data_IF_476471740563
#
_entry.id   IF_476471740563
#
_cell.length_a   1.000
_cell.length_b   1.000
_cell.length_c   1.000
_cell.angle_alpha   90.00
_cell.angle_beta   90.00
_cell.angle_gamma   90.00
#
_symmetry.space_group_name_H-M   'P 1'
#
loop_
_entity.id
_entity.type
_entity.pdbx_description
1 polymer ?
#
# COMPACT_ATOMS: atom_id res chain seq x y z
N UNK A 1 26.15 -48.50 -41.76
CA UNK A 1 27.41 -49.34 -40.34
C UNK A 1 27.55 -48.60 -39.34
N UNK A 2 27.25 -49.29 -38.07
CA UNK A 2 27.84 -49.05 -37.27
C UNK A 2 28.53 -50.15 -36.55
N UNK A 3 29.16 -50.02 -35.68
CA UNK A 3 28.81 -49.81 -34.50
C UNK A 3 29.54 -49.43 -33.46
N UNK A 4 28.93 -49.82 -31.80
CA UNK A 4 29.49 -50.00 -30.47
C UNK A 4 30.43 -48.55 -29.92
N UNK A 5 29.16 -48.23 -28.71
CA UNK A 5 29.02 -48.98 -27.28
C UNK A 5 30.23 -48.55 -26.43
N UNK A 6 30.07 -47.99 -24.94
CA UNK A 6 30.71 -48.50 -24.35
C UNK A 6 29.80 -48.23 -22.33
N UNK A 7 29.66 -49.25 -21.87
CA UNK A 7 28.50 -48.60 -20.58
C UNK A 7 29.82 -48.63 -19.00
N UNK A 8 28.73 -48.50 -18.19
CA UNK A 8 28.56 -48.73 -17.26
C UNK A 8 28.78 -47.83 -16.02
N UNK A 9 28.37 -47.41 -14.85
CA UNK A 9 27.53 -48.42 -13.77
C UNK A 9 26.57 -47.89 -12.81
N UNK A 10 25.16 -48.92 -12.98
CA UNK A 10 24.41 -48.81 -11.36
C UNK A 10 24.81 -49.18 -10.20
N UNK A 11 24.45 -48.55 -9.33
CA UNK A 11 24.21 -48.60 -7.74
C UNK A 11 22.85 -48.69 -7.46
N UNK A 12 22.16 -50.43 -6.78
CA UNK A 12 21.22 -50.18 -6.27
C UNK A 12 21.34 -50.27 -4.57
N UNK A 13 20.58 -49.70 -3.83
CA UNK A 13 20.49 -50.17 -1.77
C UNK A 13 19.18 -49.90 -1.55
N UNK A 14 18.93 -51.42 -1.51
CA UNK A 14 17.47 -51.47 -0.82
C UNK A 14 17.48 -51.88 0.91
N UNK A 15 17.00 -51.73 1.92
CA UNK A 15 16.25 -51.78 2.84
C UNK A 15 15.75 -50.83 3.56
N UNK A 16 14.73 -51.10 4.34
CA UNK A 16 13.87 -52.33 5.07
C UNK A 16 12.81 -51.87 5.80
N UNK A 17 11.63 -52.41 6.07
CA UNK A 17 10.46 -52.21 6.97
C UNK A 17 10.69 -53.08 8.11
N UNK A 18 9.92 -52.73 8.92
CA UNK A 18 10.28 -52.76 10.79
C UNK A 18 9.15 -52.64 11.55
N UNK A 19 8.77 -53.31 12.05
CA UNK A 19 7.79 -52.54 12.85
C UNK A 19 7.29 -52.65 14.52
N UNK A 20 6.81 -51.85 15.40
CA UNK A 20 6.03 -52.14 16.59
C UNK A 20 6.27 -52.61 17.57
N UNK A 21 6.55 -52.00 19.17
CA UNK A 21 6.10 -52.64 20.17
C UNK A 21 5.42 -51.94 20.90
N UNK A 22 3.97 -52.30 21.75
CA UNK A 22 3.37 -51.21 22.32
C UNK A 22 3.86 -51.85 24.14
N UNK A 23 4.03 -50.75 24.89
CA UNK A 23 3.73 -51.40 26.15
C UNK A 23 2.64 -50.58 27.31
N UNK A 24 1.96 -50.92 27.73
CA UNK A 24 0.83 -50.24 28.85
C UNK A 24 0.95 -51.21 29.99
N UNK A 25 1.50 -50.45 31.51
CA UNK A 25 1.03 -50.75 32.80
C UNK A 25 1.03 -49.74 33.74
N UNK A 26 0.13 -50.06 34.40
CA UNK A 26 -0.33 -49.40 35.47
C UNK A 26 0.02 -49.39 37.07
N UNK A 27 0.27 -48.20 37.62
CA UNK A 27 0.61 -48.85 39.23
C UNK A 27 0.80 -47.38 40.21
N UNK A 28 -0.58 -47.17 40.95
CA UNK A 28 -0.26 -46.00 41.64
C UNK A 28 0.02 -46.02 42.79
N UNK A 29 0.34 -45.02 43.74
CA UNK A 29 0.15 -44.33 44.81
C UNK A 29 0.40 -42.79 45.57
N UNK A 30 -0.26 -42.62 46.08
CA UNK A 30 -0.62 -41.08 46.27
C UNK A 30 0.10 -40.14 47.33
N UNK A 31 0.25 -38.82 47.62
CA UNK A 31 0.11 -38.05 48.94
C UNK A 31 -0.11 -37.12 48.41
N UNK A 32 -0.98 -36.41 49.28
CA UNK A 32 -1.03 -34.62 49.63
C UNK A 32 -0.58 -33.94 49.63
N UNK A 33 -0.98 -32.37 48.88
CA UNK A 33 -0.20 -31.17 49.08
C UNK A 33 -0.71 -30.21 48.33
N UNK A 34 -1.62 -29.26 49.09
CA UNK A 34 -1.90 -28.16 49.41
C UNK A 34 -2.38 -27.27 47.78
N UNK A 35 -3.31 -25.90 48.11
CA UNK A 35 -3.72 -25.51 46.79
C UNK A 35 -2.32 -24.37 47.01
N UNK A 36 -1.62 -23.76 46.17
CA UNK A 36 -1.14 -23.00 45.54
C UNK A 36 -1.80 -22.10 44.73
N UNK A 37 -2.16 -21.22 45.18
CA UNK A 37 -2.30 -19.88 44.35
C UNK A 37 -1.68 -19.07 43.17
N UNK A 38 -2.32 -20.05 41.93
CA UNK A 38 -2.07 -19.01 40.83
C UNK A 38 -2.75 -17.76 40.17
N UNK A 39 -2.00 -16.77 40.52
CA UNK A 39 -2.83 -15.67 39.74
C UNK A 39 -3.02 -15.49 38.18
N UNK A 40 -3.49 -16.48 37.83
CA UNK A 40 -4.56 -16.45 36.54
C UNK A 40 -5.28 -15.43 35.99
N UNK A 41 -4.86 -14.15 35.94
CA UNK A 41 -5.67 -13.24 35.20
C UNK A 41 -6.30 -13.39 33.58
N UNK A 42 -7.46 -14.45 33.35
CA UNK A 42 -7.36 -14.55 32.13
C UNK A 42 -8.21 -13.63 31.51
N UNK A 43 -7.79 -12.81 30.71
CA UNK A 43 -8.50 -11.93 30.01
C UNK A 43 -9.64 -12.90 29.45
N UNK A 44 -10.78 -12.57 30.06
CA UNK A 44 -12.49 -13.36 29.54
C UNK A 44 -12.18 -12.73 27.49
N UNK A 45 -12.21 -13.88 26.71
CA UNK A 45 -12.72 -13.78 25.41
C UNK A 45 -13.71 -13.40 25.48
N UNK A 46 -13.91 -11.79 25.28
CA UNK A 46 -15.15 -11.66 24.99
C UNK A 46 -15.83 -11.31 23.45
N UNK A 47 -16.58 -12.16 23.18
CA UNK A 47 -16.84 -11.82 21.87
C UNK A 47 -17.69 -10.47 21.38
N UNK A 48 -17.34 -9.44 20.96
CA UNK A 48 -17.90 -8.50 20.49
C UNK A 48 -17.58 -8.78 19.35
N UNK A 49 -19.05 -9.13 18.46
CA UNK A 49 -18.49 -9.04 16.87
C UNK A 49 -18.62 -7.44 17.14
N UNK A 50 -18.05 -7.06 16.01
CA UNK A 50 -18.15 -5.58 15.21
C UNK A 50 -19.18 -5.84 14.27
N UNK A 51 -19.92 -4.66 14.14
CA UNK A 51 -21.09 -4.41 12.76
C UNK A 51 -20.20 -5.16 11.65
N UNK A 52 -20.00 -6.20 11.23
CA UNK A 52 -19.57 -6.62 9.69
C UNK A 52 -19.76 -5.69 8.72
N UNK A 53 -19.18 -4.88 8.51
CA UNK A 53 -19.53 -4.22 6.63
C UNK A 53 -18.80 -4.78 6.20
N UNK A 54 -19.84 -5.25 5.16
CA UNK A 54 -19.22 -6.16 3.97
C UNK A 54 -19.07 -5.47 3.19
N UNK A 55 -18.25 -5.89 2.19
CA UNK A 55 -17.84 -4.91 1.00
C UNK A 55 -18.73 -5.77 -0.96
N UNK A 56 -19.57 -4.81 -0.77
CA UNK A 56 -20.83 -5.14 -1.95
C UNK A 56 -19.83 -5.68 -3.19
N UNK A 57 -20.99 -5.82 -4.22
CA UNK A 57 -20.44 -6.06 -5.85
C UNK A 57 -20.25 -4.45 -6.43
N UNK A 58 -18.86 -5.02 -6.73
CA UNK A 58 -18.36 -3.63 -7.40
C UNK A 58 -18.98 -3.30 -8.75
N UNK A 59 -18.84 -2.23 -8.82
CA UNK A 59 -19.43 -1.50 -10.31
C UNK A 59 -18.66 -0.69 -10.90
N UNK A 60 -18.56 -0.75 -11.92
CA UNK A 60 -17.80 -0.41 -12.97
C UNK A 60 -18.80 1.90 -13.22
N UNK A 61 -17.82 2.42 -12.58
CA UNK A 61 -17.55 4.38 -12.89
C UNK A 61 -17.51 4.21 -14.18
N UNK A 62 -16.11 4.06 -14.44
CA UNK A 62 -15.19 4.07 -15.87
C UNK A 62 -14.48 3.12 -16.11
N UNK A 63 -14.55 3.52 -17.25
CA UNK A 63 -13.11 2.76 -18.25
C UNK A 63 -12.03 3.30 -19.13
N UNK A 64 -11.13 2.46 -20.13
CA UNK A 64 -10.22 3.09 -20.88
C UNK A 64 -9.53 4.33 -20.22
N UNK A 65 -9.14 3.57 -19.21
CA UNK A 65 -7.78 4.58 -18.36
C UNK A 65 -6.55 4.17 -18.48
N UNK A 66 -5.89 4.91 -18.60
CA UNK A 66 -4.24 4.55 -18.71
C UNK A 66 -3.67 4.89 -17.70
N UNK A 67 -3.33 3.99 -16.90
CA UNK A 67 -2.70 3.21 -15.62
C UNK A 67 -2.88 4.51 -14.51
N UNK A 68 -4.65 3.98 -14.12
CA UNK A 68 -4.86 4.97 -13.21
C UNK A 68 -4.11 4.88 -11.93
N UNK A 69 -3.60 6.07 -11.56
CA UNK A 69 -2.79 5.73 -10.33
C UNK A 69 -3.31 6.46 -8.79
N UNK A 70 -3.14 7.63 -9.05
CA UNK A 70 -3.82 8.69 -8.25
C UNK A 70 -5.23 9.18 -7.88
N UNK A 71 -6.09 9.01 -6.77
CA UNK A 71 -7.70 8.93 -7.34
C UNK A 71 -8.01 10.51 -6.05
N UNK A 72 -8.41 10.98 -6.47
CA UNK A 72 -9.02 12.04 -5.47
C UNK A 72 -10.61 12.71 -5.14
N UNK A 73 -11.51 12.59 -4.53
CA UNK A 73 -12.38 13.39 -4.72
C UNK A 73 -12.59 14.47 -4.29
N UNK A 74 -13.77 15.14 -5.70
CA UNK A 74 -14.09 16.09 -5.27
C UNK A 74 -15.38 16.67 -4.38
N UNK A 75 -15.58 18.18 -3.79
CA UNK A 75 -16.89 18.11 -3.38
C UNK A 75 -17.58 17.88 -3.56
N UNK A 76 -18.50 17.55 -4.78
CA UNK A 76 -19.80 16.76 -5.51
C UNK A 76 -19.55 15.35 -5.26
N UNK A 77 -18.55 14.57 -5.17
CA UNK A 77 -18.37 12.99 -4.93
C UNK A 77 -17.98 12.86 -6.15
N UNK A 78 -17.53 13.23 -7.62
CA UNK A 78 -16.67 13.60 -8.59
C UNK A 78 -15.09 12.98 -8.22
N UNK A 79 -14.33 12.31 -8.95
CA UNK A 79 -12.58 12.50 -9.27
C UNK A 79 -12.14 12.88 -9.91
N UNK A 80 -10.75 12.79 -9.63
CA UNK A 80 -9.65 13.10 -10.23
C UNK A 80 -8.86 11.78 -10.45
N UNK A 81 -8.56 11.35 -11.82
CA UNK A 81 -7.64 10.33 -11.75
C UNK A 81 -6.21 10.64 -12.33
N UNK A 82 -5.08 10.56 -11.81
CA UNK A 82 -3.76 10.62 -12.70
C UNK A 82 -3.78 9.39 -13.54
N UNK A 83 -2.77 9.72 -14.87
CA UNK A 83 -2.62 8.25 -15.63
C UNK A 83 -1.09 8.63 -15.92
N UNK A 84 -0.59 7.22 -15.15
CA UNK A 84 0.80 7.66 -14.76
C UNK A 84 1.55 7.87 -16.18
N UNK A 85 0.97 6.81 -17.80
CA UNK A 85 2.18 6.83 -18.77
C UNK A 85 1.79 8.13 -19.36
N UNK A 86 0.46 8.61 -19.69
CA UNK A 86 0.79 9.91 -20.26
C UNK A 86 0.50 11.39 -19.54
N UNK A 87 0.86 11.15 -18.52
CA UNK A 87 1.17 12.46 -17.53
C UNK A 87 0.16 13.37 -17.30
N UNK A 88 -1.47 12.33 -17.90
CA UNK A 88 -3.09 13.21 -17.88
C UNK A 88 -3.61 13.09 -16.73
N UNK A 89 -4.45 14.09 -16.16
CA UNK A 89 -5.36 14.27 -14.85
C UNK A 89 -6.73 13.93 -16.16
N UNK A 90 -7.52 13.14 -15.26
CA UNK A 90 -8.77 12.86 -16.01
C UNK A 90 -9.77 13.50 -14.62
N UNK A 91 -11.09 13.75 -14.70
CA UNK A 91 -12.17 13.91 -14.47
C UNK A 91 -13.20 13.21 -14.34
N UNK A 92 -13.35 12.00 -13.35
CA UNK A 92 -14.16 11.03 -14.15
C UNK A 92 -15.72 11.24 -12.67
N UNK A 93 -17.00 11.71 -13.37
CA UNK A 93 -18.09 12.45 -13.14
C UNK A 93 -18.66 11.10 -12.09
N UNK A 94 -19.90 11.20 -11.34
CA UNK A 94 -20.95 10.23 -10.92
C UNK A 94 -21.34 9.95 -11.53
N UNK A 95 -21.38 10.02 -13.06
CA UNK A 95 -22.42 9.45 -13.95
C UNK A 95 -21.42 8.78 -15.27
N UNK A 96 -20.28 8.53 -14.87
CA UNK A 96 -19.06 7.76 -15.33
C UNK A 96 -18.35 8.97 -16.58
N UNK A 97 -18.87 9.64 -16.89
CA UNK A 97 -17.97 10.53 -17.80
C UNK A 97 -17.03 10.70 -17.17
N UNK A 98 -15.66 10.50 -18.63
CA UNK A 98 -14.33 10.64 -18.23
C UNK A 98 -13.95 12.17 -18.98
N UNK A 99 -13.31 13.16 -18.16
CA UNK A 99 -13.07 14.29 -19.11
C UNK A 99 -11.67 14.34 -19.06
N UNK A 100 -10.63 14.35 -20.16
CA UNK A 100 -9.41 15.09 -19.89
C UNK A 100 -9.15 17.09 -19.07
N UNK A 101 -8.59 16.76 -18.11
CA UNK A 101 -8.57 17.78 -17.48
C UNK A 101 -7.11 18.56 -17.39
N UNK A 102 -6.41 17.93 -18.20
CA UNK A 102 -4.64 18.09 -18.68
C UNK A 102 -3.81 17.17 -18.70
N UNK A 103 -2.30 18.36 -18.89
CA UNK A 103 -1.54 16.76 -18.94
C UNK A 103 -0.45 17.86 -17.35
N UNK A 104 0.31 17.13 -16.57
CA UNK A 104 1.47 17.80 -15.84
C UNK A 104 2.55 18.08 -16.36
N UNK A 105 3.38 19.28 -17.04
CA UNK A 105 4.84 19.09 -17.17
C UNK A 105 5.72 18.54 -16.62
N UNK A 106 6.44 18.55 -17.32
CA UNK A 106 8.15 17.77 -16.67
C UNK A 106 7.77 16.41 -16.60
N UNK A 107 6.75 15.70 -16.69
CA UNK A 107 6.47 14.10 -16.59
C UNK A 107 7.47 13.51 -17.20
N UNK A 108 8.27 12.89 -16.65
CA UNK A 108 8.86 11.42 -17.85
C UNK A 108 8.93 10.07 -17.45
N UNK A 109 7.68 9.23 -17.96
CA UNK A 109 7.15 7.82 -17.24
C UNK A 109 8.63 7.27 -17.65
N UNK A 110 8.27 6.31 -16.78
CA UNK A 110 9.91 5.47 -17.09
C UNK A 110 9.55 3.69 -16.11
N UNK A 111 9.51 2.84 -17.07
CA UNK A 111 9.02 1.63 -15.67
C UNK A 111 7.95 1.76 -14.51
N UNK A 112 8.14 1.85 -13.54
CA UNK A 112 7.10 1.86 -12.51
C UNK A 112 6.79 3.60 -12.12
N UNK A 113 7.79 4.94 -12.65
CA UNK A 113 7.79 6.20 -12.51
C UNK A 113 6.76 6.62 -13.90
N UNK A 114 6.35 7.86 -13.32
CA UNK A 114 5.49 8.18 -14.36
C UNK A 114 4.34 9.75 -13.62
N UNK A 115 2.95 9.86 -14.16
CA UNK A 115 2.35 10.48 -13.11
C UNK A 115 1.89 9.46 -11.71
N UNK A 116 1.83 9.56 -10.63
CA UNK A 116 1.40 8.98 -9.39
C UNK A 116 0.84 9.91 -8.36
N UNK A 117 0.79 9.71 -7.27
CA UNK A 117 -0.50 10.46 -6.32
C UNK A 117 -0.84 11.63 -6.87
N UNK A 118 -2.36 11.69 -6.07
CA UNK A 118 -2.93 12.89 -6.20
C UNK A 118 -2.99 12.97 -4.87
N UNK A 119 -3.47 14.94 -4.33
CA UNK A 119 -4.00 14.98 -3.12
C UNK A 119 -4.26 16.31 -3.49
N UNK A 120 -5.78 16.80 -2.89
CA UNK A 120 -6.24 18.31 -2.85
C UNK A 120 -5.57 18.85 -1.73
N UNK A 121 -5.28 20.05 -1.63
CA UNK A 121 -5.30 21.38 -0.58
C UNK A 121 -5.90 20.69 0.63
N UNK A 122 -5.72 20.53 2.28
CA UNK A 122 -7.18 20.45 2.92
C UNK A 122 -7.78 21.75 3.05
N UNK A 123 -7.68 22.62 2.59
CA UNK A 123 -8.78 23.75 2.43
C UNK A 123 -9.36 23.82 0.95
N UNK A 124 -9.21 22.61 0.68
CA UNK A 124 -10.11 22.91 -0.92
C UNK A 124 -11.67 22.79 -0.80
N UNK A 125 -12.35 23.69 -1.50
CA UNK A 125 -12.07 24.17 -2.68
C UNK A 125 -11.84 25.69 -2.42
N UNK A 126 -11.30 26.32 -0.92
CA UNK A 126 -11.24 27.29 -0.84
C UNK A 126 -9.65 27.80 -1.30
N UNK A 127 -8.96 26.83 -1.55
CA UNK A 127 -7.34 26.93 -1.50
C UNK A 127 -7.58 25.86 -2.91
N UNK A 128 -7.71 26.54 -3.97
CA UNK A 128 -7.93 25.04 -5.45
C UNK A 128 -6.93 24.31 -5.81
N UNK A 129 -6.18 24.28 -5.13
CA UNK A 129 -4.88 23.32 -5.41
C UNK A 129 -5.05 22.09 -5.55
N UNK A 130 -4.35 21.40 -6.34
CA UNK A 130 -4.38 19.99 -6.72
C UNK A 130 -2.46 19.48 -6.72
N UNK A 131 -1.92 18.83 -5.42
CA UNK A 131 -0.61 18.28 -5.87
C UNK A 131 -0.91 17.19 -5.99
N UNK A 132 0.65 17.07 -6.98
CA UNK A 132 0.96 15.80 -8.11
C UNK A 132 2.71 15.29 -7.30
N UNK A 133 2.42 14.09 -7.38
CA UNK A 133 3.62 13.14 -7.51
C UNK A 133 4.02 12.93 -8.29
N UNK A 134 5.37 13.04 -8.76
CA UNK A 134 5.60 12.58 -10.67
C UNK A 134 6.94 12.33 -10.81
N UNK A 135 7.50 11.66 -11.49
CA UNK A 135 9.01 11.42 -11.99
C UNK A 135 9.23 12.12 -13.28
N UNK A 136 10.70 12.87 -13.10
CA UNK A 136 11.19 13.71 -13.76
C UNK A 136 11.94 13.42 -14.63
N UNK A 137 12.59 14.23 -14.79
CA UNK A 137 14.06 13.19 -15.58
C UNK A 137 14.87 13.31 -15.04
N UNK A 138 15.05 13.89 -13.85
CA UNK A 138 16.29 13.88 -12.74
C UNK A 138 15.83 13.51 -11.50
N UNK A 139 14.45 13.41 -10.99
CA UNK A 139 14.10 13.10 -9.78
C UNK A 139 12.67 12.85 -9.96
N UNK A 140 12.18 12.60 -8.93
CA UNK A 140 10.43 11.99 -8.61
C UNK A 140 10.78 13.75 -7.78
N UNK A 141 9.55 14.21 -7.55
CA UNK A 141 9.17 15.80 -7.29
C UNK A 141 7.43 15.89 -7.08
N UNK A 142 6.92 16.81 -6.46
CA UNK A 142 5.84 17.25 -6.06
C UNK A 142 5.70 19.01 -6.73
N UNK A 143 4.36 18.38 -7.48
CA UNK A 143 4.30 20.20 -7.80
C UNK A 143 2.40 20.09 -7.59
N UNK A 144 1.86 21.35 -7.85
CA UNK A 144 0.30 22.06 -7.47
C UNK A 144 0.27 22.92 -8.22
N UNK A 145 -1.14 22.53 -8.79
CA UNK A 145 -1.30 23.01 -9.39
C UNK A 145 -2.89 23.49 -9.19
N UNK A 146 -3.43 25.04 -9.81
CA UNK A 146 -4.56 25.24 -9.35
C UNK A 146 -5.45 24.53 -10.20
N UNK A 147 -6.38 24.07 -10.01
CA UNK A 147 -7.51 23.77 -10.86
C UNK A 147 -9.04 24.29 -10.58
N UNK A 148 -9.42 24.43 -11.81
CA UNK A 148 -10.47 25.17 -12.04
C UNK A 148 -11.70 24.37 -12.09
N UNK A 149 -12.63 24.01 -11.30
CA UNK A 149 -13.58 23.43 -11.39
C UNK A 149 -14.64 23.51 -12.36
N UNK A 150 -14.59 25.02 -12.92
CA UNK A 150 -16.01 25.20 -14.02
C UNK A 150 -15.63 25.10 -15.65
N UNK A 151 -14.10 25.80 -15.44
CA UNK A 151 -13.53 25.35 -16.74
C UNK A 151 -12.88 23.53 -16.85
N UNK A 152 -13.08 22.97 -16.02
CA UNK A 152 -12.33 21.85 -16.20
C UNK A 152 -11.34 21.68 -16.92
N UNK A 153 -10.21 22.27 -16.21
CA UNK A 153 -8.40 22.51 -16.62
C UNK A 153 -7.90 23.07 -15.66
N UNK A 154 -6.67 22.46 -15.41
CA UNK A 154 -5.06 22.94 -14.82
C UNK A 154 -4.62 24.28 -14.94
N UNK A 155 -4.43 24.62 -13.93
CA UNK A 155 -2.77 25.97 -14.22
C UNK A 155 -1.64 25.47 -14.35
N UNK A 156 -0.58 26.27 -14.36
CA UNK A 156 0.79 26.08 -14.43
C UNK A 156 1.05 25.03 -12.99
N UNK A 157 1.60 24.30 -13.50
CA UNK A 157 2.81 23.45 -12.71
C UNK A 157 3.88 24.21 -11.93
N UNK A 158 3.41 24.34 -10.41
CA UNK A 158 4.53 24.90 -9.32
C UNK A 158 5.29 23.76 -8.81
N UNK A 159 6.72 23.39 -9.06
CA UNK A 159 7.06 22.60 -7.67
C UNK A 159 7.55 23.05 -6.93
N UNK A 160 6.75 22.27 -5.33
CA UNK A 160 7.02 22.53 -3.98
C UNK A 160 7.66 21.46 -3.65
N UNK A 161 8.29 19.90 -3.77
CA UNK A 161 9.23 19.25 -3.16
C UNK A 161 10.06 18.19 -4.69
N UNK A 162 11.61 18.75 -4.69
CA UNK A 162 12.25 17.81 -5.68
C UNK A 162 13.23 17.19 -5.11
N UNK A 163 14.17 16.79 -5.81
CA UNK A 163 15.28 15.99 -5.19
C UNK A 163 14.81 14.54 -4.63
N UNK A 164 13.90 14.04 -5.04
CA UNK A 164 13.47 12.49 -4.06
C UNK A 164 13.89 11.51 -5.02
N UNK A 165 15.10 10.90 -4.69
CA UNK A 165 15.42 9.86 -5.83
C UNK A 165 14.48 9.00 -6.62
N UNK A 166 14.71 8.86 -7.84
CA UNK A 166 14.17 8.54 -8.67
C UNK A 166 14.56 7.06 -9.49
N UNK A 167 14.13 6.17 -10.61
CA UNK A 167 14.80 4.99 -11.06
C UNK A 167 13.21 4.74 -12.12
N UNK A 168 13.40 3.07 -12.87
CA UNK A 168 13.08 3.16 -13.62
C UNK A 168 11.44 1.63 -12.31
N UNK A 169 12.24 1.53 -11.03
CA UNK A 169 11.40 1.18 -10.13
C UNK A 169 11.85 1.96 -8.48
N UNK A 170 10.60 1.54 -8.16
CA UNK A 170 10.79 1.70 -6.67
C UNK A 170 10.46 3.66 -6.55
N UNK A 171 9.57 3.97 -7.10
CA UNK A 171 9.55 5.32 -7.10
C UNK A 171 8.36 5.92 -5.58
N UNK A 172 8.05 5.15 -5.04
CA UNK A 172 6.84 5.31 -4.18
C UNK A 172 5.79 5.77 -4.74
N UNK A 173 5.23 7.24 -4.14
CA UNK A 173 4.63 7.82 -4.93
C UNK A 173 3.28 8.18 -4.78
N UNK A 174 2.95 7.54 -2.76
CA UNK A 174 1.60 8.31 -2.69
C UNK A 174 2.04 9.43 -1.54
N UNK A 175 0.62 10.33 -1.65
CA UNK A 175 0.80 11.43 -1.19
C UNK A 175 -1.11 11.75 -0.77
N UNK A 176 -0.47 12.24 0.49
CA UNK A 176 -2.02 12.49 1.25
C UNK A 176 -1.54 13.38 2.28
N UNK A 177 -2.76 14.57 2.53
CA UNK A 177 -2.71 15.59 3.99
C UNK A 177 -3.45 14.94 5.08
N UNK A 178 -2.13 14.20 6.09
CA UNK A 178 -3.09 13.83 7.62
C UNK A 178 -3.64 14.59 8.02
N UNK A 179 -4.79 13.87 8.74
CA UNK A 179 -5.36 14.79 10.25
C UNK A 179 -5.10 16.42 10.59
N UNK A 180 -3.27 16.36 10.67
CA UNK A 180 -2.71 17.27 11.12
C UNK A 180 -2.19 18.68 9.97
N UNK A 181 -3.19 18.75 8.76
CA UNK A 181 -3.24 19.44 7.84
C UNK A 181 -1.59 19.64 7.02
N UNK A 182 -0.69 18.32 6.96
CA UNK A 182 0.63 18.45 6.71
C UNK A 182 0.76 17.12 5.69
N UNK A 183 1.02 17.83 4.77
CA UNK A 183 1.39 16.63 3.41
C UNK A 183 2.37 15.18 3.69
N UNK A 184 2.12 14.01 3.66
CA UNK A 184 2.93 13.27 3.84
C UNK A 184 3.05 12.21 2.54
N UNK A 185 4.29 11.98 1.91
CA UNK A 185 4.91 11.64 1.22
C UNK A 185 5.17 10.21 1.20
N UNK A 186 5.09 9.39 0.74
CA UNK A 186 5.78 7.43 0.64
C UNK A 186 6.72 7.16 -0.60
N UNK A 187 8.11 7.25 -0.35
CA UNK A 187 8.92 7.54 -1.45
C UNK A 187 9.40 5.76 -1.48
N UNK A 188 9.74 5.28 -2.54
CA UNK A 188 10.95 4.34 -2.71
C UNK A 188 12.59 4.15 -2.90
N UNK A 189 13.08 3.54 -2.50
CA UNK A 189 14.54 3.06 -2.37
C UNK A 189 15.26 3.81 -3.83
N UNK A 190 14.17 3.45 -4.60
CA UNK A 190 15.23 3.83 -6.13
C UNK A 190 15.86 3.25 -6.46
N UNK A 191 16.13 1.70 -5.94
CA UNK A 191 17.24 0.57 -6.22
C UNK A 191 18.21 1.32 -5.49
N UNK A 192 18.16 2.09 -4.50
CA UNK A 192 19.84 2.32 -3.63
C UNK A 192 19.09 2.34 -2.33
N UNK A 193 18.75 0.76 -1.65
CA UNK A 193 18.61 -0.12 -0.56
C UNK A 193 19.05 0.68 0.49
N UNK A 194 20.41 0.91 0.69
CA UNK A 194 21.11 1.55 1.70
C UNK A 194 20.53 2.98 2.05
N UNK A 195 20.61 3.74 1.27
CA UNK A 195 19.71 5.41 1.60
C UNK A 195 18.35 5.02 2.22
N UNK A 196 17.88 3.70 2.10
CA UNK A 196 16.54 3.65 2.80
C UNK A 196 16.87 3.84 4.80
N UNK A 197 18.23 3.21 5.22
CA UNK A 197 18.89 3.90 6.26
C UNK A 197 19.12 5.14 6.93
N UNK A 198 19.70 5.79 5.47
CA UNK A 198 20.50 7.18 5.72
C UNK A 198 19.00 8.33 5.75
N UNK A 199 19.33 8.96 7.03
CA UNK A 199 17.89 9.93 7.54
C UNK A 199 18.68 11.04 6.45
N UNK A 200 19.13 11.67 5.64
CA UNK A 200 20.01 12.80 5.25
C UNK A 200 19.63 12.00 3.80
N UNK A 201 19.03 11.60 3.71
CA UNK A 201 18.38 11.04 2.15
C UNK A 201 16.76 10.51 2.01
N UNK A 202 16.37 11.46 0.95
CA UNK A 202 14.99 10.99 0.57
C UNK A 202 14.44 9.67 -0.02
N UNK A 203 15.27 8.97 -0.18
CA UNK A 203 14.67 7.50 -0.88
C UNK A 203 14.80 6.71 0.59
N UNK A 204 13.58 5.94 0.27
CA UNK A 204 12.90 4.62 0.93
C UNK A 204 12.36 5.77 2.47
N UNK A 205 11.39 6.38 2.54
CA UNK A 205 10.96 7.54 3.54
C UNK A 205 9.42 7.16 3.11
N UNK A 206 9.15 7.60 4.46
CA UNK A 206 7.60 8.28 4.40
C UNK A 206 8.28 10.21 5.17
N UNK A 207 7.78 10.95 4.36
CA UNK A 207 7.94 12.44 4.16
C UNK A 207 6.92 12.68 5.07
N UNK A 208 7.09 14.11 6.17
CA UNK A 208 6.64 14.90 6.49
C UNK A 208 6.73 16.57 5.92
N UNK A 209 5.41 17.15 5.47
CA UNK A 209 6.12 18.37 4.87
C UNK A 209 4.40 19.52 4.87
N UNK A 210 5.10 20.65 4.76
CA UNK A 210 4.17 21.63 4.60
C UNK A 210 3.78 21.99 2.92
N UNK A 211 2.22 22.59 3.08
CA UNK A 211 1.79 22.79 1.81
C UNK A 211 3.03 23.08 1.05
N UNK A 212 3.84 24.13 1.18
CA UNK A 212 4.90 24.45 0.36
C UNK A 212 6.02 23.73 0.42
N UNK A 213 6.09 22.39 0.88
CA UNK A 213 7.50 21.28 0.85
C UNK A 213 8.38 22.06 1.75
N UNK A 214 7.90 22.38 3.02
CA UNK A 214 9.11 22.81 4.30
C UNK A 214 9.08 21.51 4.90
N UNK A 215 10.09 21.10 6.12
CA UNK A 215 10.68 20.53 6.99
C UNK A 215 9.20 21.19 7.76
N UNK A 216 8.43 19.58 7.93
CA UNK A 216 7.18 20.16 8.59
C UNK A 216 7.65 20.53 10.29
N UNK A 217 6.92 21.26 11.10
CA UNK A 217 7.29 21.41 12.48
C UNK A 217 6.83 19.97 13.27
N UNK A 218 8.09 19.93 14.22
CA UNK A 218 8.21 18.48 15.15
C UNK A 218 8.10 17.24 14.49
N UNK A 219 8.86 17.12 13.05
CA UNK A 219 9.67 16.33 12.21
C UNK A 219 11.18 15.71 13.16
N UNK A 220 11.41 14.67 13.19
CA UNK A 220 11.93 13.76 14.52
C UNK A 220 13.62 14.25 14.28
N UNK A 221 13.98 14.54 12.85
CA UNK A 221 15.31 14.56 12.44
C UNK A 221 16.02 15.85 11.64
N UNK A 222 14.91 17.09 12.56
CA UNK A 222 14.65 18.40 11.92
C UNK A 222 14.78 18.57 10.01
N UNK A 223 14.40 17.54 9.45
CA UNK A 223 14.27 17.85 7.90
C UNK A 223 13.02 17.21 7.66
N UNK A 224 13.00 16.95 6.45
CA UNK A 224 11.61 16.52 5.68
C UNK A 224 11.40 14.70 6.41
N UNK A 225 12.15 14.04 6.91
CA UNK A 225 11.61 12.89 6.88
C UNK A 225 10.75 12.48 8.40
N UNK A 226 10.00 11.62 8.22
CA UNK A 226 9.01 11.56 9.20
C UNK A 226 9.81 10.25 9.78
N UNK A 227 9.63 9.31 8.99
CA UNK A 227 10.16 8.00 9.28
C UNK A 227 10.79 7.46 8.14
N UNK A 228 11.73 6.14 8.34
CA UNK A 228 12.92 5.75 7.74
C UNK A 228 13.10 4.54 7.68
N UNK A 229 13.65 3.61 6.84
CA UNK A 229 13.83 2.14 6.48
C UNK A 229 12.68 1.52 5.79
N UNK A 230 12.40 2.28 4.83
CA UNK A 230 11.07 1.43 3.44
C UNK A 230 11.78 1.30 2.29
N UNK A 231 11.59 0.14 1.65
CA UNK A 231 11.39 -0.07 0.90
C UNK A 231 10.96 0.81 -0.76
N UNK A 232 9.32 0.29 -0.26
CA UNK A 232 8.88 0.49 -1.76
C UNK A 232 7.17 1.23 -0.97
N UNK A 233 6.75 2.54 -0.45
CA UNK A 233 5.67 3.07 0.29
C UNK A 233 4.61 3.29 -1.13
N UNK A 234 3.42 2.64 -1.22
CA UNK A 234 2.26 3.12 -2.21
C UNK A 234 1.08 3.44 -1.25
N UNK A 235 0.93 3.21 -0.34
CA UNK A 235 -0.58 3.36 0.36
C UNK A 235 -0.47 4.08 1.90
N UNK A 236 -1.12 4.84 2.23
CA UNK A 236 -0.90 5.90 3.26
C UNK A 236 -2.64 6.03 3.72
N UNK A 237 -2.77 5.66 4.90
CA UNK A 237 -4.17 5.87 5.49
C UNK A 237 -4.30 6.07 6.73
N UNK A 238 -5.48 6.67 7.29
CA UNK A 238 -5.38 7.36 8.99
C UNK A 238 -6.43 6.77 9.25
N UNK A 239 -6.60 6.41 10.78
CA UNK A 239 -7.23 5.77 11.23
C UNK A 239 -8.38 7.38 11.96
N UNK A 240 -9.83 7.28 12.85
CA UNK A 240 -9.96 8.14 13.25
C UNK A 240 -9.10 8.80 14.65
N UNK A 241 -8.18 7.98 15.02
CA UNK A 241 -7.61 8.57 15.98
C UNK A 241 -6.11 9.39 15.60
N UNK A 242 -5.77 8.82 14.35
CA UNK A 242 -4.68 9.70 13.44
C UNK A 242 -3.35 9.13 13.56
N UNK A 243 -3.83 7.68 13.78
CA UNK A 243 -2.84 6.65 13.62
C UNK A 243 -2.96 6.48 11.86
N UNK A 244 -1.09 6.58 11.33
CA UNK A 244 -0.95 6.44 10.05
C UNK A 244 -0.69 4.85 9.74
N UNK A 245 -1.05 4.02 8.69
CA UNK A 245 -1.05 2.99 8.34
C UNK A 245 -0.47 3.28 6.80
N UNK A 246 0.81 2.57 6.55
CA UNK A 246 1.43 2.40 5.65
C UNK A 246 1.27 0.88 4.58
N UNK A 247 1.49 0.58 3.52
CA UNK A 247 1.29 -0.18 2.82
C UNK A 247 2.78 -0.39 1.95
N UNK A 248 3.81 -1.28 1.77
CA UNK A 248 4.64 -1.38 1.39
C UNK A 248 4.98 -2.63 0.75
N UNK A 249 5.97 -2.43 -0.40
CA UNK A 249 6.24 -3.67 -1.17
C UNK A 249 7.47 -4.12 -0.64
N UNK A 250 7.64 -5.36 -0.24
CA UNK A 250 8.91 -6.17 -0.12
C UNK A 250 9.58 -6.59 -1.27
N UNK A 251 10.72 -7.42 -1.13
CA UNK A 251 11.97 -7.53 -1.75
C UNK A 251 11.27 -8.69 -2.54
N UNK A 252 11.64 -10.11 -1.98
CA UNK A 252 11.28 -11.84 -2.74
C UNK A 252 10.42 -12.33 -1.98
N UNK A 253 10.85 -11.83 -0.48
CA UNK A 253 9.74 -12.50 0.63
C UNK A 253 8.42 -12.02 0.99
N UNK A 254 8.44 -10.40 1.79
CA UNK A 254 7.43 -10.61 2.88
C UNK A 254 7.00 -8.97 2.46
N UNK A 255 5.68 -8.96 1.72
CA UNK A 255 5.08 -7.13 1.99
C UNK A 255 4.85 -7.10 3.03
N UNK A 256 4.16 -5.44 3.19
CA UNK A 256 4.09 -5.11 4.58
C UNK A 256 2.98 -4.31 4.63
N UNK A 257 1.96 -3.98 5.53
CA UNK A 257 1.11 -3.18 6.36
C UNK A 257 2.02 -3.07 7.56
N UNK A 258 2.05 -1.48 7.61
CA UNK A 258 2.91 -0.78 9.04
C UNK A 258 1.87 0.28 9.53
N UNK A 259 2.69 0.30 10.77
CA UNK A 259 1.77 1.30 11.71
C UNK A 259 3.16 2.65 11.85
N UNK A 260 2.51 3.71 11.18
CA UNK A 260 3.54 4.41 11.49
C UNK A 260 3.86 5.47 11.74
N UNK A 261 5.15 5.47 12.82
CA UNK A 261 5.06 6.42 14.45
C UNK A 261 6.60 7.18 13.57
N UNK A 262 6.47 8.72 14.57
CA UNK A 262 7.78 9.57 13.94
C UNK A 262 9.02 9.15 14.36
N UNK A 263 9.87 9.00 13.33
CA UNK A 263 11.13 8.62 14.11
C UNK A 263 11.57 7.21 13.59
N UNK A 264 10.84 6.25 13.57
CA UNK A 264 10.53 5.02 13.89
C UNK A 264 11.49 4.35 12.18
N UNK A 265 12.17 3.05 12.66
CA UNK A 265 12.86 2.27 11.46
C UNK A 265 12.19 1.49 11.00
N UNK A 266 11.73 1.08 9.77
CA UNK A 266 10.74 -0.13 9.36
C UNK A 266 11.76 -1.53 8.72
N UNK A 267 13.20 -0.96 9.22
CA UNK A 267 14.55 -2.32 8.96
C UNK A 267 14.99 -2.20 7.59
N UNK A 268 14.12 -1.67 6.31
CA UNK A 268 15.00 -1.60 4.86
C UNK A 268 16.56 -1.44 4.84
N UNK A 269 17.44 -2.09 4.39
CA UNK A 269 17.54 -3.21 4.01
C UNK A 269 17.91 -4.34 5.04
N UNK A 270 17.96 -3.69 6.22
CA UNK A 270 18.39 -4.76 7.00
C UNK A 270 17.59 -6.27 7.23
N UNK A 271 16.53 -5.73 7.22
CA UNK A 271 14.98 -6.94 7.57
C UNK A 271 14.50 -6.12 6.63
N UNK A 272 13.03 -8.08 6.40
CA UNK A 272 12.40 -7.68 5.46
C UNK A 272 11.39 -8.25 6.39
N UNK A 273 10.48 -8.18 6.70
CA UNK A 273 9.24 -8.73 7.68
C UNK A 273 9.63 -8.57 8.86
N UNK A 274 8.81 -9.07 10.36
CA UNK A 274 9.44 -9.09 11.30
C UNK A 274 11.08 -10.03 11.73
N UNK A 275 11.16 -9.76 12.89
CA UNK A 275 12.12 -10.22 13.93
C UNK A 275 13.66 -9.50 13.72
N UNK A 276 13.49 -8.08 13.32
CA UNK A 276 14.75 -7.11 13.34
C UNK A 276 15.40 -7.10 14.74
N UNK A 277 14.39 -7.29 15.67
CA UNK A 277 14.44 -7.24 17.07
C UNK A 277 14.22 -5.72 17.90
N UNK A 278 14.50 -4.77 18.57
CA UNK A 278 14.44 -3.45 19.24
C UNK A 278 14.62 -2.73 18.59
N UNK A 279 15.73 -2.52 17.60
CA UNK A 279 15.72 -1.17 16.72
C UNK A 279 14.48 -1.25 15.42
N UNK A 280 14.20 -2.32 14.86
CA UNK A 280 13.54 -2.10 13.84
C UNK A 280 11.91 -2.66 14.26
N UNK A 281 10.87 -1.50 13.52
CA UNK A 281 9.63 -1.83 13.96
C UNK A 281 8.86 -3.00 12.98
N UNK A 282 8.32 -3.77 13.80
CA UNK A 282 7.81 -4.72 12.73
C UNK A 282 7.08 -4.43 12.57
N UNK A 283 6.10 -5.14 10.95
CA UNK A 283 5.07 -4.72 10.28
C UNK A 283 3.67 -5.47 11.11
N UNK A 284 2.73 -4.66 10.93
CA UNK A 284 1.64 -5.54 11.39
C UNK A 284 1.03 -6.31 10.45
N UNK A 285 1.11 -6.53 9.80
CA UNK A 285 1.12 -7.51 8.89
C UNK A 285 1.59 -7.59 7.48
N UNK A 286 2.20 -9.30 7.19
CA UNK A 286 2.85 -9.07 5.89
C UNK A 286 2.21 -10.46 5.17
N UNK A 287 2.25 -10.52 3.59
CA UNK A 287 2.24 -11.16 2.53
C UNK A 287 3.42 -12.01 2.11
N UNK A 288 2.95 -12.74 1.19
CA UNK A 288 3.76 -13.01 0.15
C UNK A 288 3.98 -12.23 -0.90
N UNK A 289 4.82 -11.53 -1.84
CA UNK A 289 4.58 -10.97 -3.23
C UNK A 289 3.60 -11.28 -4.17
N UNK A 290 3.45 -12.74 -3.78
CA UNK A 290 2.22 -13.32 -5.08
C UNK A 290 0.67 -13.05 -4.14
N UNK A 291 0.61 -12.58 -3.23
CA UNK A 291 -0.58 -12.81 -2.32
C UNK A 291 -0.84 -11.05 -2.22
N UNK A 292 -0.51 -10.31 -2.26
CA UNK A 292 -0.30 -9.18 -2.15
C UNK A 292 0.28 -8.10 -3.49
N UNK A 293 1.32 -7.66 -3.14
CA UNK A 293 2.24 -6.78 -4.02
C UNK A 293 1.18 -5.54 -3.27
N UNK A 294 1.37 -4.52 -2.18
CA UNK A 294 0.11 -3.87 -1.99
C UNK A 294 0.56 -2.66 -2.07
N UNK A 295 -0.02 -1.42 -3.25
CA UNK A 295 -0.11 -0.19 -3.25
C UNK A 295 -1.19 0.83 -2.42
N UNK A 296 -2.19 1.25 -2.99
CA UNK A 296 -3.18 1.94 -2.37
C UNK A 296 -3.52 1.23 -0.75
N UNK A 297 -4.35 2.22 -0.17
CA UNK A 297 -4.94 2.06 1.03
C UNK A 297 -5.96 2.89 1.55
N UNK A 298 -6.85 2.28 1.99
CA UNK A 298 -8.24 3.07 2.91
C UNK A 298 -8.39 2.83 4.29
N UNK A 299 -9.13 3.67 5.04
CA UNK A 299 -9.75 2.95 6.13
C UNK A 299 -11.04 3.85 5.84
N UNK A 300 -12.28 2.03 6.08
CA UNK A 300 -12.98 2.55 6.14
C UNK A 300 -14.20 1.68 7.00
N UNK A 301 -15.54 2.05 7.24
CA UNK A 301 -15.80 0.92 8.26
C UNK A 301 -15.28 0.13 9.07
N UNK A 302 -14.10 0.76 9.82
CA UNK A 302 -13.95 -0.12 11.31
C UNK A 302 -12.44 -1.06 10.17
N UNK A 303 -12.27 -1.25 9.20
CA UNK A 303 -11.24 -2.25 8.48
C UNK A 303 -10.07 -1.26 7.51
N UNK A 304 -8.70 -1.61 7.49
CA UNK A 304 -7.93 -0.99 5.90
C UNK A 304 -8.24 -1.90 5.27
N UNK A 305 -8.24 -1.22 4.28
CA UNK A 305 -8.58 -1.95 2.89
C UNK A 305 -7.40 -1.27 2.14
N UNK A 306 -6.70 -2.65 1.13
CA UNK A 306 -5.58 -2.57 0.55
C UNK A 306 -5.62 -3.09 -0.53
N UNK A 307 -5.27 -2.36 -1.85
CA UNK A 307 -5.25 -2.51 -3.29
C UNK A 307 -4.14 -3.70 -3.71
N UNK A 308 -4.41 -4.54 -3.85
CA UNK A 308 -3.23 -5.52 -4.45
C UNK A 308 -3.16 -5.92 -5.83
N UNK A 309 -1.78 -5.41 -6.64
CA UNK A 309 -1.40 -5.47 -7.60
C UNK A 309 -0.78 -7.13 -8.27
N UNK A 310 -0.21 -7.43 -7.87
CA UNK A 310 0.40 -9.38 -8.27
C UNK A 310 -0.91 -10.13 -7.51
N UNK A 311 -0.88 -9.94 -6.54
CA UNK A 311 -2.04 -10.33 -5.53
C UNK A 311 -3.64 -10.58 -6.32
N UNK A 312 -3.90 -9.76 -7.18
CA UNK A 312 -5.18 -9.40 -7.64
C UNK A 312 -6.27 -9.32 -7.10
N UNK A 313 -6.70 -8.59 -6.08
CA UNK A 313 -7.40 -8.82 -5.09
C UNK A 313 -7.48 -7.69 -4.32
N UNK A 314 -8.68 -6.96 -3.74
CA UNK A 314 -8.94 -6.08 -2.42
C UNK A 314 -8.30 -7.08 -1.03
N UNK A 315 -7.58 -6.93 -0.17
CA UNK A 315 -7.40 -6.81 1.30
C UNK A 315 -8.24 -6.23 1.86
N UNK A 316 -9.35 -6.97 3.05
CA UNK A 316 -9.39 -6.33 4.36
C UNK A 316 -8.73 -7.07 4.99
N UNK A 317 -8.14 -5.91 6.06
CA UNK A 317 -7.58 -5.67 7.44
C UNK A 317 -8.45 -5.22 8.63
N UNK A 318 -9.24 -6.05 9.08
CA UNK A 318 -10.23 -5.53 10.16
C UNK A 318 -9.28 -4.61 11.38
N UNK A 319 -9.84 -3.34 11.72
CA UNK A 319 -9.63 -2.68 12.53
C UNK A 319 -10.09 -2.83 13.93
N UNK A 320 -9.54 -3.68 14.74
CA UNK A 320 -10.21 -3.71 16.18
C UNK A 320 -9.66 -3.40 17.64
N UNK A 321 -10.21 -3.06 18.52
CA UNK A 321 -9.51 -2.73 19.87
C UNK A 321 -8.63 -2.96 20.33
N UNK A 322 -8.35 -4.13 20.41
CA UNK A 322 -7.02 -5.21 20.46
C UNK A 322 -6.16 -5.27 19.49
N UNK A 323 -6.25 -4.76 18.44
CA UNK A 323 -5.12 -4.30 17.47
C UNK A 323 -6.18 -4.92 15.98
N UNK A 324 -5.44 -5.88 14.98
CA UNK A 324 -5.84 -6.28 13.66
C UNK A 324 -6.15 -7.46 14.08
N UNK A 325 -7.55 -7.61 13.01
CA UNK A 325 -8.53 -8.92 12.69
C UNK A 325 -7.59 -9.48 11.78
N UNK A 326 -7.78 -10.76 11.51
CA UNK A 326 -7.43 -11.66 10.35
C UNK A 326 -7.84 -11.14 8.91
N UNK A 327 -6.47 -10.77 7.62
CA UNK A 327 -6.99 -10.21 6.53
C UNK A 327 -8.02 -11.28 5.58
N UNK A 328 -8.65 -10.67 5.72
CA UNK A 328 -9.87 -10.98 4.01
C UNK A 328 -9.60 -10.53 2.98
N UNK A 329 -9.36 -11.97 2.32
CA UNK A 329 -9.03 -11.46 0.38
C UNK A 329 -10.38 -11.28 -0.30
N UNK A 330 -11.00 -9.89 -0.91
CA UNK A 330 -12.49 -9.83 -1.50
C UNK A 330 -11.51 -9.94 -3.41
N UNK A 331 -12.36 -10.06 -4.28
CA UNK A 331 -12.76 -10.24 -5.20
C UNK A 331 -11.53 -10.59 -6.38
N UNK A 332 -11.01 -11.93 -5.76
CA UNK A 332 -9.57 -12.42 -6.23
C UNK A 332 -9.39 -12.96 -7.26
N UNK A 333 -8.62 -12.21 -8.68
CA UNK A 333 -8.81 -13.02 -10.53
C UNK A 333 -9.91 -12.41 -10.71
N UNK A 334 -11.01 -11.76 -10.28
CA UNK A 334 -11.69 -11.06 -10.58
C UNK A 334 -11.98 -9.80 -11.86
N UNK A 335 -10.65 -8.92 -11.29
CA UNK A 335 -10.22 -7.59 -11.81
C UNK A 335 -8.94 -7.02 -12.78
N UNK A 336 -8.37 -8.40 -12.15
CA UNK A 336 -7.03 -8.24 -12.18
C UNK A 336 -5.96 -7.32 -11.13
N UNK A 337 -5.38 -6.21 -11.60
CA UNK A 337 -4.56 -5.87 -10.81
C UNK A 337 -5.44 -4.48 -10.23
N UNK A 338 -5.71 -4.67 -8.97
CA UNK A 338 -5.55 -3.26 -8.18
C UNK A 338 -4.96 -2.46 -7.84
N UNK A 339 -4.71 -1.38 -7.88
CA UNK A 339 -3.48 -0.53 -7.61
C UNK A 339 -3.85 0.94 -6.70
N UNK A 340 -5.67 1.54 -6.63
CA UNK A 340 -5.80 2.38 -5.32
C UNK A 340 -6.90 1.78 -5.13
N UNK A 341 -7.39 2.28 -4.00
CA UNK A 341 -9.14 2.31 -2.89
C UNK A 341 -8.76 3.54 -2.04
N UNK A 342 -9.82 4.15 -2.10
CA UNK A 342 -10.20 5.31 -1.89
C UNK A 342 -11.66 5.43 -1.07
N UNK A 343 -11.66 6.06 -0.32
CA UNK A 343 -13.00 6.17 0.48
C UNK A 343 -14.04 7.19 -0.16
N UNK A 344 -14.39 6.50 -0.44
CA UNK A 344 -15.87 7.94 -1.04
C UNK A 344 -16.25 8.89 -0.16
N UNK A 345 -16.94 10.04 -0.70
CA UNK A 345 -17.44 11.29 0.43
C UNK A 345 -18.67 10.44 1.17
N UNK A 346 -18.73 10.31 2.19
CA UNK A 346 -20.01 10.00 3.37
C UNK A 346 -19.97 8.72 3.26
N UNK A 347 -18.55 7.76 3.45
CA UNK A 347 -18.39 6.45 3.93
C UNK A 347 -19.12 5.81 3.42
N UNK A 348 -19.74 5.73 2.34
CA UNK A 348 -21.33 4.41 1.95
C UNK A 348 -20.51 3.22 1.03
N UNK A 349 -19.22 3.64 0.57
CA UNK A 349 -18.24 2.71 -0.21
C UNK A 349 -17.20 3.29 -0.66
N UNK A 350 -16.31 2.61 -1.33
CA UNK A 350 -14.47 2.53 -1.81
C UNK A 350 -14.62 2.60 -3.43
N UNK A 351 -13.64 3.21 -3.77
CA UNK A 351 -13.70 3.43 -5.41
C UNK A 351 -12.02 2.87 -5.34
N UNK A 352 -11.99 1.82 -6.50
CA UNK A 352 -11.19 1.07 -6.92
C UNK A 352 -10.11 1.59 -8.25
N UNK A 353 -9.31 1.60 -8.01
CA UNK A 353 -8.73 1.72 -9.73
C UNK A 353 -7.88 0.64 -10.25
N UNK A 354 -8.43 -0.19 -11.20
CA UNK A 354 -7.16 -1.56 -11.65
C UNK A 354 -6.24 -0.83 -12.59
N UNK A 355 -5.15 -1.71 -12.61
CA UNK A 355 -3.59 -1.58 -13.57
C UNK A 355 -3.62 -2.10 -14.29
N UNK A 356 -3.97 -3.17 -15.24
CA UNK A 356 -3.47 -4.01 -15.92
C UNK A 356 -2.90 -3.79 -17.33
N UNK A 357 -3.05 -2.37 -17.72
CA UNK A 357 -2.50 -2.03 -18.68
C UNK A 357 -0.82 -1.09 -18.55
N UNK A 358 -1.10 -1.68 -17.20
CA UNK A 358 0.90 -1.95 -16.26
C UNK A 358 1.50 -2.84 -17.29
N UNK A 359 3.23 -2.89 -17.06
CA UNK A 359 4.10 -3.63 -17.75
C UNK A 359 3.79 -5.26 -17.60
N UNK A 360 3.03 -5.15 -16.75
CA UNK A 360 2.90 -6.52 -15.75
C UNK A 360 1.46 -7.19 -15.93
N UNK A 361 0.41 -6.27 -16.70
CA UNK A 361 -1.03 -6.92 -16.27
C UNK A 361 -0.87 -7.59 -17.97
N UNK A 362 -2.56 -7.45 -18.28
CA UNK A 362 -2.95 -8.68 -19.03
C UNK A 362 -4.36 -8.06 -19.53
N UNK A 363 -4.42 -6.71 -19.68
CA UNK A 363 -5.42 -5.90 -19.98
C UNK A 363 -6.65 -6.37 -20.89
N UNK A 364 -7.90 -6.34 -20.53
CA UNK A 364 -9.15 -6.16 -21.47
C UNK A 364 -9.30 -5.12 -22.25
N UNK A 365 -10.57 -5.16 -23.02
CA UNK A 365 -10.82 -4.03 -24.16
C UNK A 365 -11.14 -2.45 -22.79
N UNK A 366 -12.14 -3.08 -21.79
CA UNK A 366 -12.67 -2.01 -21.15
C UNK A 366 -11.50 -1.95 -19.56
N UNK A 367 -10.26 -1.80 -19.75
CA UNK A 367 -9.25 -1.74 -19.16
C UNK A 367 -8.57 -0.56 -19.13
N UNK A 368 -8.02 0.27 -18.59
CA UNK A 368 -7.97 0.19 -16.95
C UNK A 368 -9.54 0.80 -16.44
N UNK A 369 -10.10 0.74 -15.00
CA UNK A 369 -11.46 0.87 -15.22
C UNK A 369 -11.19 1.78 -13.32
N UNK A 370 -12.10 2.32 -13.51
CA UNK A 370 -12.56 2.94 -11.73
C UNK A 370 -13.72 2.06 -11.46
N UNK A 371 -13.50 1.31 -10.31
CA UNK A 371 -14.76 0.39 -9.54
C UNK A 371 -15.28 1.31 -8.54
N UNK A 372 -16.55 1.22 -8.29
CA UNK A 372 -17.23 1.50 -6.89
C UNK A 372 -17.78 0.27 -6.30
N UNK A 373 -17.07 0.05 -5.05
CA UNK A 373 -17.07 -1.08 -4.21
C UNK A 373 -18.45 -0.46 -2.89
N UNK A 374 -20.08 -0.76 -2.92
CA UNK A 374 -20.86 -0.24 -1.62
C UNK A 374 -19.99 -1.04 -0.26
N UNK A 375 -20.22 -0.07 0.85
CA UNK A 375 -19.99 -0.97 1.91
C UNK A 375 -21.27 -1.01 2.71
N UNK A 376 -21.69 -2.37 2.69
CA UNK A 376 -23.06 -2.83 3.80
C UNK A 376 -23.43 -3.01 4.96
#
# INVERSE_FOLDING_TARGET
MEPAANRRTAVLVSAVLGALVLVTGCGGGGANGGPAEDGGGGYGRGSASPAEIEPGQPEVVATGLEVPWGLVFLPDGSALVSQRDSAGIAHVSGDGTVTDVGTVEEVSPVGEGGLLGLALHPDFPDEPYVYAYHTSESDNRISRMEYDREGGSLGEAEVVLDGIPSSSHHDGGRIAFGPDGLLYVGTGDAGRSRQAQNTDSLAGKILRVTPEGEPAPGNPFDNRVYSYGHRNVQGLAWDEEGNLYATEFGADKLDEVNLVEAGNNYGWPEVEGPGGGDEYVDPLVTWSPEEASPSGAAIAGGSLWVAALRGERLWEVPLTEDGLGEPVAHYQEEYGRLRTVATAPGDDGLWLTTSNRDALGNPVAEDDRVLRVPLE
#
